data_IF_394092671839
#
_entry.id   IF_394092671839
#
_cell.length_a   1.000
_cell.length_b   1.000
_cell.length_c   1.000
_cell.angle_alpha   90.00
_cell.angle_beta   90.00
_cell.angle_gamma   90.00
#
_symmetry.space_group_name_H-M   'P 1'
#
loop_
_entity.id
_entity.type
_entity.pdbx_description
1 polymer ?
#
# COMPACT_ATOMS: atom_id res chain seq x y z
N UNK A 1 6.77 -30.92 68.41
CA UNK A 1 6.19 -29.83 68.46
C UNK A 1 6.57 -28.96 67.35
N UNK A 2 5.69 -29.32 65.78
CA UNK A 2 4.85 -28.36 65.94
C UNK A 2 5.83 -26.99 65.52
N UNK A 3 5.55 -26.56 64.34
CA UNK A 3 5.32 -25.14 63.60
C UNK A 3 6.05 -24.87 62.33
N UNK A 4 5.53 -25.14 61.03
CA UNK A 4 5.07 -23.63 59.94
C UNK A 4 6.00 -23.13 59.44
N UNK A 5 5.87 -23.44 58.19
CA UNK A 5 5.90 -22.76 56.24
C UNK A 5 5.72 -21.50 57.13
N UNK A 6 6.06 -20.76 56.02
CA UNK A 6 6.57 -19.08 55.49
C UNK A 6 7.47 -19.50 54.29
N UNK A 7 7.07 -19.25 53.13
CA UNK A 7 6.93 -18.64 52.04
C UNK A 7 7.24 -16.90 52.01
N UNK A 8 8.03 -17.19 50.96
CA UNK A 8 7.62 -15.23 50.77
C UNK A 8 7.86 -15.24 48.82
N UNK A 9 7.49 -15.67 47.91
CA UNK A 9 7.98 -15.66 46.72
C UNK A 9 7.54 -14.34 46.04
N UNK A 10 8.74 -13.22 46.20
CA UNK A 10 8.45 -12.08 45.80
C UNK A 10 9.06 -12.27 44.06
N UNK A 11 8.84 -13.12 43.09
CA UNK A 11 8.70 -13.02 41.79
C UNK A 11 7.98 -12.22 40.91
N UNK A 12 9.31 -10.70 40.84
CA UNK A 12 8.92 -9.52 40.21
C UNK A 12 8.02 -9.76 38.86
N UNK A 13 7.23 -10.05 38.38
CA UNK A 13 6.70 -10.20 37.27
C UNK A 13 6.72 -8.53 36.85
N UNK A 14 7.83 -8.43 35.84
CA UNK A 14 7.99 -7.22 35.39
C UNK A 14 7.23 -7.38 33.86
N UNK A 15 5.66 -6.71 33.73
CA UNK A 15 4.50 -6.71 32.89
C UNK A 15 5.89 -5.73 31.97
N UNK A 16 6.59 -6.34 30.99
CA UNK A 16 7.03 -4.85 30.17
C UNK A 16 6.25 -4.99 29.51
N UNK A 17 5.01 -3.84 29.48
CA UNK A 17 4.59 -2.92 28.41
C UNK A 17 5.61 -2.43 27.55
N UNK A 18 5.50 -3.50 26.18
CA UNK A 18 6.34 -3.21 25.04
C UNK A 18 5.51 -2.88 24.17
N UNK A 19 5.23 -1.30 24.22
CA UNK A 19 4.23 -0.49 22.65
C UNK A 19 5.31 -1.18 22.23
N UNK A 20 4.26 -2.17 20.91
CA UNK A 20 5.22 -2.33 19.67
C UNK A 20 5.34 -1.02 18.87
N UNK A 21 6.81 -0.87 18.80
CA UNK A 21 6.88 0.22 17.90
C UNK A 21 6.52 -0.14 16.40
N UNK A 22 5.48 0.13 15.55
CA UNK A 22 5.22 0.46 14.48
C UNK A 22 6.12 0.87 13.45
N UNK A 23 6.90 -0.19 12.40
CA UNK A 23 7.34 0.18 11.68
C UNK A 23 6.93 1.57 10.51
N UNK A 24 7.54 2.62 10.29
CA UNK A 24 6.81 3.76 9.06
C UNK A 24 7.04 2.45 7.89
N UNK A 25 5.96 2.86 6.91
CA UNK A 25 6.12 2.10 5.45
C UNK A 25 7.64 2.05 4.89
N UNK A 26 7.95 1.53 3.89
CA UNK A 26 9.08 1.65 2.76
C UNK A 26 8.17 2.23 1.81
N UNK A 27 8.83 3.67 1.43
CA UNK A 27 8.33 3.98 -0.10
C UNK A 27 9.63 3.64 -1.13
N UNK A 28 8.70 3.85 -2.21
CA UNK A 28 9.60 3.55 -3.40
C UNK A 28 9.24 4.77 -4.45
N UNK A 29 10.24 5.96 -4.80
CA UNK A 29 9.87 6.93 -5.38
C UNK A 29 10.74 6.87 -6.59
N UNK A 30 10.22 7.49 -7.99
CA UNK A 30 11.21 8.10 -8.91
C UNK A 30 10.73 9.14 -9.70
N UNK A 31 11.05 10.05 -10.03
CA UNK A 31 10.27 10.80 -11.19
C UNK A 31 11.91 11.22 -12.21
N UNK A 32 11.20 11.39 -13.50
CA UNK A 32 11.45 11.64 -15.01
C UNK A 32 10.71 12.66 -15.47
N UNK A 33 11.65 13.92 -15.36
CA UNK A 33 10.78 15.54 -16.12
C UNK A 33 10.87 15.28 -17.59
N UNK A 34 11.30 14.51 -18.46
CA UNK A 34 11.41 14.50 -19.78
C UNK A 34 11.08 12.73 -20.33
N UNK A 35 9.95 12.02 -20.22
CA UNK A 35 9.96 10.61 -20.56
C UNK A 35 9.51 10.44 -21.67
N UNK A 36 8.98 11.44 -22.40
CA UNK A 36 8.74 11.30 -24.14
C UNK A 36 7.74 10.02 -24.20
N UNK A 37 6.61 10.79 -23.09
CA UNK A 37 5.72 9.40 -23.08
C UNK A 37 5.69 8.19 -22.51
N UNK A 38 7.32 7.38 -22.29
CA UNK A 38 7.46 6.31 -22.34
C UNK A 38 8.12 5.65 -20.97
N UNK A 39 7.41 4.63 -20.45
CA UNK A 39 8.38 4.44 -18.78
C UNK A 39 9.80 4.35 -18.87
N UNK A 40 10.78 4.95 -18.63
CA UNK A 40 11.96 5.27 -18.44
C UNK A 40 12.62 6.25 -17.03
N UNK A 41 13.85 5.61 -17.16
CA UNK A 41 14.85 6.61 -15.72
C UNK A 41 14.07 5.88 -14.77
N UNK A 42 14.30 6.89 -13.66
CA UNK A 42 13.95 6.52 -12.08
C UNK A 42 13.02 6.19 -12.04
N UNK A 43 11.54 6.26 -12.46
CA UNK A 43 10.18 6.10 -12.40
C UNK A 43 10.23 4.45 -12.50
N UNK A 44 10.77 3.74 -13.90
CA UNK A 44 11.08 2.37 -14.07
C UNK A 44 12.21 1.83 -13.06
N UNK A 45 13.54 2.33 -12.35
CA UNK A 45 13.80 1.66 -11.53
C UNK A 45 13.19 1.87 -9.88
N UNK A 46 12.50 2.52 -9.94
CA UNK A 46 11.71 2.61 -8.54
C UNK A 46 10.17 1.38 -8.54
N UNK A 47 9.76 1.47 -9.63
CA UNK A 47 8.85 -0.02 -10.25
C UNK A 47 9.53 -0.92 -9.61
N UNK A 48 10.68 -1.14 -10.15
CA UNK A 48 11.02 -2.93 -10.18
C UNK A 48 11.67 -2.93 -8.68
N UNK A 49 12.32 -2.11 -8.05
CA UNK A 49 12.67 -1.61 -6.97
C UNK A 49 11.44 -2.33 -5.60
N UNK A 50 10.12 -1.84 -5.85
CA UNK A 50 9.06 -1.94 -5.87
C UNK A 50 8.66 -3.57 -6.13
N UNK A 51 8.88 -3.86 -6.80
CA UNK A 51 8.43 -5.11 -7.38
C UNK A 51 9.23 -6.33 -6.59
N UNK A 52 10.40 -5.93 -6.24
CA UNK A 52 11.45 -7.09 -6.07
C UNK A 52 11.13 -6.87 -4.60
N UNK A 53 10.44 -6.20 -4.07
CA UNK A 53 9.76 -6.47 -2.96
C UNK A 53 8.72 -7.55 -2.31
N UNK A 54 7.94 -7.52 -3.13
CA UNK A 54 6.90 -8.57 -3.81
C UNK A 54 6.97 -10.18 -4.07
N UNK A 55 6.09 -10.68 -4.14
CA UNK A 55 6.65 -12.03 -4.57
C UNK A 55 4.43 -12.76 -4.18
N UNK A 56 4.93 -14.17 -5.30
CA UNK A 56 3.19 -14.60 -5.05
C UNK A 56 2.02 -14.31 -6.35
N UNK A 57 2.93 -13.34 -7.27
CA UNK A 57 2.59 -13.08 -8.74
C UNK A 57 1.35 -12.03 -8.30
N UNK A 58 1.88 -11.01 -7.78
CA UNK A 58 1.24 -9.46 -7.80
C UNK A 58 0.46 -9.15 -8.91
N UNK A 59 -0.68 -8.29 -9.49
CA UNK A 59 -1.90 -7.87 -10.38
C UNK A 59 -1.50 -6.60 -10.53
N UNK A 60 -1.65 -5.91 -11.66
CA UNK A 60 -1.48 -4.65 -12.40
C UNK A 60 -2.60 -4.62 -12.65
N UNK A 61 -3.59 -3.51 -12.59
CA UNK A 61 -4.40 -2.65 -13.21
C UNK A 61 -4.04 -1.78 -13.98
N UNK A 62 -4.40 -1.63 -15.60
CA UNK A 62 -3.98 -1.24 -16.70
C UNK A 62 -4.73 -0.55 -17.39
N UNK A 63 -6.28 -0.44 -16.65
CA UNK A 63 -7.52 -0.11 -16.92
C UNK A 63 -7.88 -0.50 -18.65
N UNK A 64 -7.27 -1.30 -18.86
CA UNK A 64 -7.45 -1.67 -20.66
C UNK A 64 -8.97 -2.53 -19.99
N UNK A 65 -9.45 -2.90 -19.18
CA UNK A 65 -10.66 -3.87 -19.11
C UNK A 65 -12.04 -2.90 -18.58
N UNK A 66 -12.14 -0.98 -18.77
CA UNK A 66 -12.73 -0.35 -18.69
C UNK A 66 -12.51 0.05 -20.31
N UNK A 67 -14.08 0.86 -20.76
CA UNK A 67 -14.42 1.65 -21.96
C UNK A 67 -14.00 3.21 -21.65
N UNK A 68 -13.44 4.09 -22.47
CA UNK A 68 -12.84 4.95 -22.63
C UNK A 68 -14.21 5.44 -22.22
N UNK A 69 -14.36 6.75 -21.17
CA UNK A 69 -15.01 7.56 -20.73
C UNK A 69 -15.99 6.81 -19.78
N UNK A 70 -15.47 5.62 -19.18
CA UNK A 70 -16.14 4.93 -18.02
C UNK A 70 -15.53 6.24 -17.04
N UNK A 71 -16.89 5.84 -16.29
CA UNK A 71 -16.50 6.88 -14.73
C UNK A 71 -16.43 5.98 -13.31
N UNK A 72 -15.95 6.94 -12.33
CA UNK A 72 -16.09 6.02 -11.43
C UNK A 72 -18.21 5.99 -11.17
N UNK A 73 -17.97 4.67 -10.08
CA UNK A 73 -17.30 3.66 -9.43
C UNK A 73 -16.86 2.97 -10.62
N UNK A 74 -15.70 2.48 -10.36
CA UNK A 74 -14.52 1.25 -10.93
C UNK A 74 -14.23 0.28 -10.60
N UNK A 75 -14.84 -0.94 -10.74
CA UNK A 75 -14.32 -2.09 -10.02
C UNK A 75 -13.53 -2.80 -10.46
N UNK A 76 -12.78 -3.15 -9.38
CA UNK A 76 -10.98 -3.62 -9.84
C UNK A 76 -10.94 -4.95 -8.94
N UNK A 77 -10.24 -5.90 -9.54
CA UNK A 77 -9.62 -7.07 -9.15
C UNK A 77 -8.06 -7.44 -9.02
N UNK A 78 -7.59 -7.73 -7.59
CA UNK A 78 -6.55 -8.27 -7.97
C UNK A 78 -6.75 -9.56 -7.26
N UNK A 79 -5.51 -10.25 -7.46
CA UNK A 79 -4.80 -11.34 -7.27
C UNK A 79 -3.90 -10.86 -5.87
N UNK A 80 -4.82 -11.48 -4.40
CA UNK A 80 -4.40 -11.73 -3.79
C UNK A 80 -3.44 -13.28 -2.47
N UNK A 81 -2.73 -13.50 -1.33
CA UNK A 81 -2.27 -14.56 -0.88
C UNK A 81 -3.19 -15.49 -0.77
N UNK A 82 -4.39 -15.31 -0.63
CA UNK A 82 -5.59 -16.53 0.15
C UNK A 82 -6.47 -16.63 -1.15
N UNK A 83 -6.19 -15.56 -2.16
CA UNK A 83 -7.66 -15.20 -2.88
C UNK A 83 -7.52 -13.73 -3.48
N UNK A 84 -8.46 -14.02 -4.40
CA UNK A 84 -8.90 -12.17 -4.79
C UNK A 84 -9.41 -11.24 -4.20
N UNK A 85 -8.98 -9.79 -4.31
CA UNK A 85 -8.61 -8.75 -3.56
C UNK A 85 -9.65 -7.78 -4.54
N UNK A 86 -11.20 -7.60 -4.34
CA UNK A 86 -11.73 -6.99 -4.84
C UNK A 86 -11.41 -5.09 -4.22
N UNK A 87 -11.44 -4.83 -5.31
CA UNK A 87 -11.35 -2.96 -4.97
C UNK A 87 -12.24 -2.12 -5.31
N UNK A 88 -12.57 -1.28 -4.76
CA UNK A 88 -13.20 0.11 -5.97
C UNK A 88 -12.78 1.47 -5.46
N UNK A 89 -12.10 1.84 -7.11
CA UNK A 89 -12.12 3.58 -7.18
C UNK A 89 -13.62 4.95 -7.17
N UNK A 90 -13.47 5.85 -6.67
CA UNK A 90 -14.52 6.28 -6.32
C UNK A 90 -14.23 7.59 -6.36
N UNK A 91 -15.10 8.45 -6.33
CA UNK A 91 -14.48 10.23 -6.75
C UNK A 91 -14.42 10.38 -7.78
N UNK A 92 -13.38 11.32 -8.27
CA UNK A 92 -13.55 12.47 -9.71
C UNK A 92 -12.42 11.86 -10.28
N UNK A 93 -13.04 10.64 -11.47
CA UNK A 93 -12.05 9.96 -11.85
C UNK A 93 -12.52 9.36 -13.19
N UNK A 94 -12.18 9.15 -14.48
CA UNK A 94 -12.65 8.96 -15.49
C UNK A 94 -11.38 7.81 -16.12
N UNK A 95 -11.60 6.66 -17.28
CA UNK A 95 -10.88 6.42 -18.32
C UNK A 95 -10.90 7.16 -19.01
N UNK A 96 -9.25 7.59 -19.62
CA UNK A 96 -9.04 8.25 -20.87
C UNK A 96 -8.44 7.53 -21.75
N UNK A 97 -7.74 7.74 -22.94
CA UNK A 97 -6.95 7.27 -23.69
C UNK A 97 -6.54 8.26 -24.56
N UNK A 98 -4.75 7.56 -25.21
CA UNK A 98 -3.99 8.72 -25.88
C UNK A 98 -3.71 9.29 -25.54
N UNK A 99 -2.70 10.39 -26.01
CA UNK A 99 -1.57 11.56 -25.27
C UNK A 99 -2.28 12.73 -25.34
N UNK A 100 -2.29 13.38 -24.37
CA UNK A 100 -2.95 14.76 -24.47
C UNK A 100 -2.75 15.34 -23.41
N UNK A 101 -2.51 16.78 -23.34
CA UNK A 101 -1.79 17.74 -22.32
C UNK A 101 -1.21 17.32 -22.01
N UNK A 102 0.16 16.32 -21.65
CA UNK A 102 0.98 15.85 -20.65
C UNK A 102 0.81 14.53 -20.28
N UNK A 103 -0.35 14.01 -20.06
CA UNK A 103 -0.65 12.97 -19.73
C UNK A 103 -1.10 11.77 -20.41
N UNK A 104 -0.41 10.37 -19.95
CA UNK A 104 -0.47 9.53 -21.22
C UNK A 104 -0.42 7.66 -20.24
N UNK A 105 -0.95 7.23 -20.92
CA UNK A 105 -0.75 5.69 -20.30
C UNK A 105 0.75 5.01 -20.05
N UNK A 106 1.05 4.41 -18.94
CA UNK A 106 2.76 4.07 -19.31
C UNK A 106 2.53 2.45 -19.66
N UNK A 107 1.16 1.72 -19.43
CA UNK A 107 0.90 0.94 -20.42
C UNK A 107 -0.28 0.29 -21.59
N UNK A 108 -0.03 -0.52 -22.13
CA UNK A 108 -1.63 -0.46 -23.22
C UNK A 108 -1.90 1.10 -23.86
N UNK A 109 -3.01 1.52 -23.73
CA UNK A 109 -3.72 2.68 -24.44
C UNK A 109 -4.43 3.60 -23.25
N UNK A 110 -4.73 3.21 -22.20
CA UNK A 110 -5.78 3.45 -21.38
C UNK A 110 -5.23 3.87 -19.91
N UNK A 111 -5.77 4.82 -19.24
CA UNK A 111 -5.48 5.44 -18.00
C UNK A 111 -6.51 5.83 -17.40
N UNK A 112 -6.73 5.84 -15.89
CA UNK A 112 -7.58 7.10 -15.17
C UNK A 112 -7.17 8.10 -15.74
N UNK A 113 -7.78 9.25 -15.20
CA UNK A 113 -7.56 11.04 -15.71
C UNK A 113 -8.40 11.42 -14.19
N UNK A 114 -7.40 12.40 -13.72
CA UNK A 114 -8.59 13.46 -12.33
C UNK A 114 -8.81 14.89 -13.32
N UNK A 115 -10.00 15.28 -12.77
CA UNK A 115 -10.39 16.52 -13.69
C UNK A 115 -9.59 17.35 -12.37
N UNK A 116 -9.25 18.65 -12.83
CA UNK A 116 -8.80 19.80 -12.02
C UNK A 116 -9.35 19.68 -10.84
N UNK A 117 -8.47 19.67 -9.89
CA UNK A 117 -8.72 19.74 -8.10
C UNK A 117 -9.79 18.64 -7.85
N UNK A 118 -9.95 17.21 -8.84
CA UNK A 118 -10.43 16.40 -9.00
C UNK A 118 -9.69 14.98 -7.94
N UNK A 119 -10.50 14.73 -6.48
CA UNK A 119 -9.77 13.68 -5.76
C UNK A 119 -10.39 12.69 -5.97
N UNK A 120 -9.58 11.46 -5.39
CA UNK A 120 -10.18 9.79 -5.68
C UNK A 120 -9.89 9.12 -4.69
N UNK A 121 -10.22 7.77 -4.24
CA UNK A 121 -10.06 7.05 -3.33
C UNK A 121 -10.02 5.66 -3.77
N UNK A 122 -9.30 4.83 -3.27
CA UNK A 122 -9.69 3.33 -3.39
C UNK A 122 -9.96 2.52 -2.32
N UNK A 123 -10.99 1.67 -2.49
CA UNK A 123 -11.23 0.63 -1.22
C UNK A 123 -11.09 0.11 -1.52
N UNK A 124 -10.76 -1.03 -0.43
CA UNK A 124 -9.81 -2.50 -0.77
C UNK A 124 -11.15 -3.35 0.41
N UNK A 125 -11.57 -4.41 -0.75
CA UNK A 125 -12.72 -5.41 0.13
C UNK A 125 -11.51 -6.50 1.08
N UNK A 126 -10.26 -6.78 1.11
CA UNK A 126 -9.51 -6.77 1.99
C UNK A 126 -8.04 -5.83 2.14
N UNK A 127 -7.73 -6.08 3.08
CA UNK A 127 -6.65 -5.57 3.82
C UNK A 127 -5.10 -5.69 2.57
N UNK A 128 -4.47 -4.48 2.18
CA UNK A 128 -3.53 -4.40 1.25
C UNK A 128 -2.07 -4.22 2.26
N UNK A 129 -1.55 -4.67 1.77
CA UNK A 129 0.70 -4.24 2.26
C UNK A 129 1.04 -3.23 1.58
N UNK A 130 1.30 -3.64 0.27
CA UNK A 130 1.95 -2.60 -0.41
C UNK A 130 0.98 -2.46 -1.59
N UNK A 131 1.10 -1.12 -2.67
CA UNK A 131 0.82 -0.66 -3.49
C UNK A 131 1.33 0.06 -4.05
N UNK A 132 1.46 0.26 -5.37
CA UNK A 132 2.22 1.26 -6.37
C UNK A 132 1.91 1.67 -7.43
N UNK A 133 2.12 2.52 -8.17
CA UNK A 133 1.43 3.37 -9.53
C UNK A 133 2.23 4.09 -10.44
N UNK A 134 1.92 4.50 -11.45
CA UNK A 134 2.94 5.37 -11.63
C UNK A 134 1.99 6.70 -12.08
N UNK A 135 2.13 7.78 -11.74
CA UNK A 135 1.17 8.86 -12.30
C UNK A 135 2.21 9.91 -13.36
N UNK A 136 1.23 10.42 -14.12
CA UNK A 136 1.77 11.08 -15.50
C UNK A 136 1.57 12.91 -15.46
N UNK A 137 1.97 13.65 -15.72
CA UNK A 137 1.70 14.79 -15.45
C UNK A 137 1.11 15.54 -14.25
N UNK A 138 1.97 15.30 -13.08
CA UNK A 138 1.62 15.31 -11.92
C UNK A 138 2.42 16.85 -11.39
N UNK A 139 2.21 17.78 -11.42
CA UNK A 139 2.67 19.41 -10.37
C UNK A 139 2.96 20.46 -11.48
N UNK A 140 2.58 19.90 -12.61
CA UNK A 140 3.03 21.11 -14.11
C UNK A 140 1.50 22.40 -13.95
N UNK A 141 0.76 22.37 -12.50
CA UNK A 141 0.14 23.44 -11.89
C UNK A 141 0.66 23.81 -10.99
N UNK A 142 1.53 23.67 -10.60
CA UNK A 142 2.44 24.15 -9.35
C UNK A 142 2.00 23.48 -7.69
N UNK A 143 1.42 22.46 -8.17
CA UNK A 143 0.56 21.42 -6.53
C UNK A 143 1.11 20.31 -6.49
N UNK A 144 1.47 19.75 -5.11
CA UNK A 144 1.69 18.53 -4.69
C UNK A 144 0.31 17.78 -5.07
N UNK A 145 0.52 16.52 -4.64
CA UNK A 145 -0.44 15.26 -4.64
C UNK A 145 0.04 14.97 -3.36
N UNK A 146 -1.20 14.74 -2.64
CA UNK A 146 -1.54 14.14 -1.55
C UNK A 146 -1.94 13.09 -1.47
N UNK A 147 -0.98 12.06 -0.72
CA UNK A 147 -1.55 10.12 -0.70
C UNK A 147 -1.83 10.07 0.93
N UNK A 148 -2.87 9.58 1.30
CA UNK A 148 -2.94 9.12 2.34
C UNK A 148 -3.58 7.69 2.30
N UNK A 149 -2.92 6.77 3.59
CA UNK A 149 -3.25 5.87 3.76
C UNK A 149 -4.03 5.51 5.04
N UNK A 150 -5.13 4.42 4.76
CA UNK A 150 -5.61 4.69 5.72
C UNK A 150 -5.51 3.24 6.32
N UNK A 151 -5.65 2.91 7.55
CA UNK A 151 -4.86 1.54 8.30
C UNK A 151 -6.23 0.60 8.40
N UNK A 152 -6.07 -0.43 8.60
CA UNK A 152 -7.25 -1.96 9.88
C UNK A 152 -7.46 -1.04 10.92
N UNK A 153 -7.27 0.28 11.29
CA UNK A 153 -7.57 0.71 12.82
C UNK A 153 -7.96 2.17 12.14
N UNK A 154 -8.39 2.46 10.94
CA UNK A 154 -8.54 4.17 10.59
C UNK A 154 -7.84 4.98 10.93
N UNK A 155 -6.05 4.59 11.62
CA UNK A 155 -5.40 5.64 11.27
C UNK A 155 -5.05 6.03 10.22
N UNK A 156 -4.47 6.67 9.53
CA UNK A 156 -4.58 8.03 8.37
C UNK A 156 -2.67 8.05 8.55
N UNK A 157 -2.09 7.74 7.59
CA UNK A 157 -0.71 7.97 7.39
C UNK A 157 -0.94 8.71 5.88
N UNK A 158 0.09 10.19 6.22
CA UNK A 158 -0.22 11.06 4.79
C UNK A 158 1.15 11.28 4.35
N UNK A 159 1.25 11.29 2.69
CA UNK A 159 2.70 11.43 2.05
C UNK A 159 1.87 13.02 0.88
N UNK A 160 2.77 13.72 1.12
CA UNK A 160 2.54 14.56 0.54
C UNK A 160 4.16 14.30 -0.68
N UNK A 161 3.96 14.16 -2.30
CA UNK A 161 4.88 14.38 -3.17
C UNK A 161 5.37 15.80 -3.38
N UNK A 162 6.39 16.21 -3.06
CA UNK A 162 7.06 17.27 -3.50
C UNK A 162 7.70 17.40 -4.80
N UNK A 163 6.68 18.00 -5.78
CA UNK A 163 6.69 17.91 -7.16
C UNK A 163 7.18 18.97 -7.78
N UNK A 164 8.16 20.42 -7.21
CA UNK A 164 8.33 21.82 -7.39
C UNK A 164 8.35 22.00 -8.65
N UNK A 165 7.17 21.88 -9.08
CA UNK A 165 6.82 22.31 -11.17
C UNK A 165 7.33 21.42 -11.96
N UNK A 166 7.28 20.02 -12.14
CA UNK A 166 7.39 19.10 -12.86
C UNK A 166 6.71 19.72 -14.24
N UNK A 167 7.49 19.64 -15.90
CA UNK A 167 7.36 19.98 -16.59
C UNK A 167 5.94 19.20 -17.03
N UNK A 168 5.23 19.90 -18.03
CA UNK A 168 4.02 18.99 -18.77
C UNK A 168 4.39 17.90 -19.55
N UNK A 169 3.85 16.66 -18.92
CA UNK A 169 4.58 15.60 -19.37
C UNK A 169 5.05 14.51 -18.72
N UNK A 170 5.83 15.02 -17.52
CA UNK A 170 6.78 14.58 -16.50
C UNK A 170 5.80 12.91 -16.17
N UNK A 171 6.53 12.50 -15.68
CA UNK A 171 6.63 10.98 -15.12
C UNK A 171 6.88 10.75 -13.63
N UNK A 172 6.10 9.82 -12.70
CA UNK A 172 6.34 9.36 -11.63
C UNK A 172 5.84 8.24 -11.37
N UNK A 173 6.80 7.39 -10.39
CA UNK A 173 6.41 5.61 -9.91
C UNK A 173 6.81 6.39 -8.26
N UNK A 174 5.24 6.09 -7.81
CA UNK A 174 5.49 6.29 -6.06
C UNK A 174 4.66 4.64 -5.82
N UNK A 175 5.36 4.24 -4.55
CA UNK A 175 4.83 2.88 -4.01
C UNK A 175 5.24 3.08 -2.25
N UNK A 176 4.08 1.90 -1.89
CA UNK A 176 4.59 1.67 -0.45
C UNK A 176 4.82 -0.45 -0.60
N UNK A 177 5.53 -0.55 0.85
CA UNK A 177 5.45 -1.76 1.34
C UNK A 177 5.31 -1.59 2.85
N UNK A 178 4.80 -2.32 3.52
CA UNK A 178 4.54 -2.42 4.79
C UNK A 178 4.37 -3.65 5.63
N UNK A 179 5.37 -3.96 6.20
CA UNK A 179 5.36 -5.30 6.98
C UNK A 179 4.53 -5.54 8.66
N UNK A 180 4.91 -4.04 8.91
CA UNK A 180 3.81 -3.58 10.49
C UNK A 180 2.30 -3.53 10.65
N UNK A 181 1.65 -2.71 9.28
CA UNK A 181 0.28 -2.19 9.22
C UNK A 181 -0.23 -3.08 8.12
N UNK A 182 -1.26 -2.99 7.60
CA UNK A 182 -2.15 -3.06 6.77
C UNK A 182 -3.35 -1.93 6.31
N UNK A 183 -3.47 -1.85 4.69
CA UNK A 183 -4.40 -0.74 4.77
C UNK A 183 -5.99 -0.84 4.14
N UNK A 184 -6.99 -0.41 4.31
CA UNK A 184 -7.63 -0.77 3.34
C UNK A 184 -8.73 0.50 2.74
N UNK A 185 -7.96 1.70 2.58
CA UNK A 185 -8.17 2.72 1.66
C UNK A 185 -6.65 3.50 1.25
N UNK A 186 -6.51 3.98 -0.03
CA UNK A 186 -5.70 4.82 -0.73
C UNK A 186 -6.65 6.02 -1.13
N UNK A 187 -6.31 7.34 -0.76
CA UNK A 187 -6.74 8.93 -1.43
C UNK A 187 -5.89 8.94 -2.02
N UNK A 188 -6.30 9.93 -3.34
CA UNK A 188 -5.36 10.78 -3.71
C UNK A 188 -6.37 12.40 -3.72
N UNK A 189 -5.43 13.24 -3.09
CA UNK A 189 -6.12 14.09 -3.11
C UNK A 189 -5.09 15.56 -3.52
N UNK A 190 -6.20 16.73 -4.42
CA UNK A 190 -4.86 17.85 -4.57
C UNK A 190 -4.60 18.53 -3.54
N UNK A 191 -3.73 18.79 -3.25
CA UNK A 191 -3.18 19.92 -1.61
C UNK A 191 -4.51 21.30 -1.71
N UNK A 192 -5.08 21.61 -0.88
CA UNK A 192 -6.16 22.04 -0.72
C UNK A 192 -5.74 23.87 -1.25
N UNK A 193 -6.40 23.87 -2.90
CA UNK A 193 -6.67 25.00 -3.32
C UNK A 193 -5.44 24.95 -4.54
N UNK A 194 -5.18 23.69 -5.63
CA UNK A 194 -4.59 22.85 -6.11
C UNK A 194 -5.70 22.75 -7.28
N UNK A 195 -5.32 22.90 -8.59
CA UNK A 195 -5.88 22.20 -9.70
C UNK A 195 -5.20 21.70 -10.49
N UNK A 196 -4.65 20.17 -10.18
CA UNK A 196 -4.19 19.82 -11.61
C UNK A 196 -4.90 18.33 -11.92
N UNK A 197 -4.72 18.13 -12.97
CA UNK A 197 -5.11 16.85 -13.83
C UNK A 197 -4.02 16.02 -14.69
N UNK A 198 -4.29 15.08 -14.03
CA UNK A 198 -2.89 13.77 -13.87
C UNK A 198 -3.71 12.60 -14.83
N UNK A 199 -2.43 12.10 -15.32
CA UNK A 199 -2.63 10.69 -15.53
C UNK A 199 -2.59 9.61 -14.04
N UNK A 200 -3.13 8.35 -13.58
CA UNK A 200 -2.98 7.57 -12.75
C UNK A 200 -2.93 5.82 -13.55
N UNK A 201 -2.05 5.47 -13.77
CA UNK A 201 -2.05 4.26 -14.48
C UNK A 201 -0.56 3.06 -13.89
N UNK A 202 -1.16 1.72 -14.04
CA UNK A 202 -0.46 0.44 -13.66
C UNK A 202 -0.82 0.22 -12.06
N UNK A 203 -1.49 0.02 -11.60
CA UNK A 203 -1.74 0.02 -10.26
C UNK A 203 -1.63 -1.23 -9.87
N UNK A 204 -0.95 -1.52 -8.46
CA UNK A 204 -0.16 -2.72 -8.08
C UNK A 204 -0.36 -2.78 -6.52
N UNK A 205 -1.32 -3.89 -6.12
CA UNK A 205 -1.28 -3.80 -4.93
C UNK A 205 -0.98 -5.67 -4.60
N UNK A 206 -0.50 -5.86 -3.41
CA UNK A 206 -0.38 -6.84 -2.52
C UNK A 206 -0.49 -6.76 -1.25
N UNK A 207 -1.44 -8.02 -1.10
CA UNK A 207 -1.82 -8.32 0.72
C UNK A 207 -0.54 -8.53 2.00
N UNK A 208 -0.48 -8.67 2.67
CA UNK A 208 0.98 -9.01 3.72
C UNK A 208 1.46 -10.44 3.36
N UNK A 209 0.67 -11.26 3.11
CA UNK A 209 1.20 -12.62 2.63
C UNK A 209 1.94 -12.29 1.23
N UNK A 210 2.18 -11.31 0.42
CA UNK A 210 2.52 -10.82 -0.58
C UNK A 210 3.95 -10.29 -0.68
N UNK A 211 4.36 -9.95 0.21
CA UNK A 211 5.67 -8.86 0.94
C UNK A 211 6.76 -9.95 1.23
N UNK A 212 7.77 -10.20 0.30
CA UNK A 212 9.22 -10.43 0.87
C UNK A 212 9.44 -10.03 1.80
N UNK A 213 10.02 -11.10 3.07
CA UNK A 213 10.32 -10.66 4.16
C UNK A 213 9.32 -10.58 5.41
N UNK A 214 7.94 -10.80 5.55
CA UNK A 214 7.11 -10.83 6.47
C UNK A 214 7.24 -12.40 7.07
N UNK A 215 8.26 -12.87 8.11
CA UNK A 215 8.46 -14.95 8.15
C UNK A 215 7.09 -14.64 8.88
N UNK A 216 6.19 -15.37 8.63
CA UNK A 216 5.11 -16.16 9.85
C UNK A 216 5.71 -16.81 10.82
N UNK A 217 6.87 -16.11 11.40
CA UNK A 217 7.34 -16.21 13.00
C UNK A 217 6.51 -15.69 13.93
N UNK A 218 5.67 -14.92 13.83
CA UNK A 218 4.91 -15.20 15.13
C UNK A 218 4.30 -16.10 15.65
N UNK A 219 3.04 -16.87 14.46
CA UNK A 219 1.79 -17.70 14.61
C UNK A 219 2.26 -18.67 15.02
N UNK A 220 3.70 -19.20 14.32
CA UNK A 220 3.87 -20.50 14.28
C UNK A 220 4.76 -20.75 15.55
N UNK A 221 5.62 -19.25 16.38
CA UNK A 221 6.26 -19.72 17.60
C UNK A 221 5.48 -19.63 18.74
N UNK A 222 4.00 -18.89 18.89
CA UNK A 222 2.69 -19.24 19.60
C UNK A 222 2.59 -20.80 19.71
N UNK A 223 2.07 -21.21 18.24
CA UNK A 223 1.50 -22.50 18.40
C UNK A 223 2.20 -23.51 18.58
N UNK A 224 3.68 -23.15 18.14
CA UNK A 224 4.71 -24.22 19.22
C UNK A 224 5.03 -23.65 20.45
N UNK A 225 4.89 -23.15 20.55
CA UNK A 225 4.99 -22.81 22.34
C UNK A 225 3.40 -22.90 22.82
N UNK A 226 1.86 -22.91 22.73
CA UNK A 226 0.87 -23.53 22.88
C UNK A 226 0.84 -24.54 22.90
N UNK A 227 1.66 -25.61 21.78
CA UNK A 227 1.85 -27.04 22.09
C UNK A 227 2.82 -27.60 23.02
N UNK A 228 3.98 -26.68 22.96
CA UNK A 228 4.58 -27.18 23.94
C UNK A 228 4.50 -26.67 25.82
N UNK A 229 3.57 -26.04 25.76
CA UNK A 229 2.90 -25.71 26.90
C UNK A 229 1.82 -27.02 27.65
N UNK A 230 1.20 -27.12 26.50
CA UNK A 230 0.15 -28.44 26.51
C UNK A 230 0.96 -29.67 27.07
N UNK A 231 2.02 -30.15 26.20
CA UNK A 231 2.88 -30.97 26.33
C UNK A 231 3.64 -31.54 27.93
N UNK A 232 3.48 -30.06 28.44
CA UNK A 232 4.53 -29.91 30.11
C UNK A 232 3.46 -30.21 31.12
N UNK A 233 2.34 -29.44 30.32
CA UNK A 233 0.80 -29.67 31.61
C UNK A 233 0.69 -31.05 31.63
N UNK A 234 0.57 -31.89 30.49
CA UNK A 234 0.04 -33.04 30.54
C UNK A 234 0.87 -34.23 31.33
N UNK A 235 2.50 -34.27 31.51
CA UNK A 235 3.48 -35.05 32.18
C UNK A 235 2.56 -34.71 33.85
N UNK A 236 2.53 -33.70 34.18
CA UNK A 236 2.04 -33.21 35.80
C UNK A 236 1.04 -33.87 35.91
N UNK A 237 -0.19 -34.58 35.31
CA UNK A 237 -1.19 -35.06 35.82
C UNK A 237 -1.12 -36.69 35.87
N UNK A 238 0.45 -37.16 35.06
CA UNK A 238 0.11 -38.54 35.41
C UNK A 238 1.19 -38.92 36.59
N UNK A 239 1.83 -38.14 37.08
CA UNK A 239 2.80 -38.28 38.33
C UNK A 239 1.68 -37.57 39.77
#
# INVERSE_FOLDING_TARGET
MRKNILAAVVGMAALTLTSAANAAPITYFGENLTPGATVTGDPAAARADFLAALSGGVGTEDFEGFAVGASTPLVLSFPGSTGNIGATLSGSASVQSGGGAGRFATSGSQYVETPGGGDFVIDFGAPIAAFGFFGTDLGDFGNDLEITLTDINAVETMFTLDLNGTPNGGLIFWGFTDTSNQYTQVSFDNVPGGSDVFGFDDMTIGDAGQIIGVPETGSLALFGLGIAGLGFARRRRTS
#
